data_IF_443569646878
#
_entry.id   IF_443569646878
#
_cell.length_a   1.000
_cell.length_b   1.000
_cell.length_c   1.000
_cell.angle_alpha   90.00
_cell.angle_beta   90.00
_cell.angle_gamma   90.00
#
_symmetry.space_group_name_H-M   'P 1'
#
loop_
_entity.id
_entity.type
_entity.pdbx_description
1 polymer ?
#
# COMPACT_ATOMS: atom_id res chain seq x y z
N UNK A 1 57.10 -12.49 -46.68
CA UNK A 1 57.43 -11.60 -45.78
C UNK A 1 55.95 -10.97 -45.20
N UNK A 2 55.67 -11.74 -44.13
CA UNK A 2 55.85 -11.05 -42.58
C UNK A 2 54.88 -10.16 -42.48
N UNK A 3 54.01 -10.25 -41.41
CA UNK A 3 53.45 -10.65 -39.99
C UNK A 3 53.55 -9.47 -39.40
N UNK A 4 52.53 -9.22 -38.45
CA UNK A 4 52.73 -8.87 -36.38
C UNK A 4 51.23 -8.01 -36.67
N UNK A 5 50.47 -8.61 -35.82
CA UNK A 5 49.40 -8.09 -34.57
C UNK A 5 49.44 -7.09 -34.33
N UNK A 6 48.02 -6.48 -33.77
CA UNK A 6 47.50 -6.90 -32.43
C UNK A 6 45.90 -7.10 -32.89
N UNK A 7 45.32 -7.66 -32.19
CA UNK A 7 43.95 -8.30 -31.33
C UNK A 7 43.80 -7.50 -30.41
N UNK A 8 42.46 -6.78 -30.50
CA UNK A 8 41.85 -5.89 -29.14
C UNK A 8 40.02 -6.76 -29.20
N UNK A 9 40.03 -7.60 -28.84
CA UNK A 9 38.43 -8.02 -28.26
C UNK A 9 38.41 -7.38 -26.90
N UNK A 10 37.39 -6.21 -26.25
CA UNK A 10 36.95 -6.44 -25.26
C UNK A 10 35.22 -6.04 -25.25
N UNK A 11 34.64 -7.29 -25.02
CA UNK A 11 33.73 -7.28 -24.61
C UNK A 11 33.58 -7.61 -23.43
N UNK A 12 32.96 -6.73 -22.93
CA UNK A 12 31.89 -6.17 -21.64
C UNK A 12 31.70 -4.79 -21.21
N UNK A 13 30.76 -4.36 -21.95
CA UNK A 13 30.28 -3.14 -21.48
C UNK A 13 29.17 -3.32 -20.58
N UNK A 14 29.83 -2.77 -19.15
CA UNK A 14 28.42 -3.03 -18.22
C UNK A 14 26.93 -2.67 -18.34
N UNK A 15 26.12 -2.97 -17.73
CA UNK A 15 24.97 -3.23 -17.89
C UNK A 15 24.45 -1.81 -17.04
N UNK A 16 23.58 -0.59 -17.89
CA UNK A 16 22.97 0.22 -18.29
C UNK A 16 22.17 0.24 -16.38
N UNK A 17 22.20 -0.19 -15.27
CA UNK A 17 21.71 0.25 -14.13
C UNK A 17 21.09 1.49 -14.49
N UNK A 18 20.08 1.72 -14.54
CA UNK A 18 19.35 2.50 -14.78
C UNK A 18 19.32 3.05 -13.06
N UNK A 19 20.14 3.61 -12.62
CA UNK A 19 19.47 4.06 -11.29
C UNK A 19 18.78 5.45 -11.15
N UNK A 20 17.25 5.23 -11.06
CA UNK A 20 15.75 5.53 -10.82
C UNK A 20 16.45 6.75 -9.86
N UNK A 21 17.36 7.61 -10.34
CA UNK A 21 17.00 8.83 -8.54
C UNK A 21 15.93 9.18 -8.37
N UNK A 22 14.95 8.38 -7.95
CA UNK A 22 13.66 9.20 -7.09
C UNK A 22 14.47 10.54 -6.52
N UNK A 23 14.09 11.23 -7.34
CA UNK A 23 14.18 12.63 -5.99
C UNK A 23 12.94 12.35 -5.23
N UNK A 24 13.63 11.96 -3.92
CA UNK A 24 12.43 12.23 -3.09
C UNK A 24 11.72 13.52 -2.70
N UNK A 25 10.43 13.46 -3.65
CA UNK A 25 9.48 14.95 -3.32
C UNK A 25 8.90 14.27 -2.15
N UNK A 26 8.48 15.84 -0.99
CA UNK A 26 8.08 15.44 -0.06
C UNK A 26 7.02 14.63 -0.12
N UNK A 27 6.62 13.25 0.28
CA UNK A 27 5.38 12.45 0.34
C UNK A 27 4.53 13.51 1.60
N UNK A 28 3.14 13.50 0.90
CA UNK A 28 2.26 13.86 1.60
C UNK A 28 2.15 12.91 3.13
N UNK A 29 2.45 13.96 4.12
CA UNK A 29 2.51 13.36 5.71
C UNK A 29 1.27 12.85 5.57
N UNK A 30 0.92 11.71 6.82
CA UNK A 30 0.07 11.24 7.44
C UNK A 30 -0.68 11.88 8.10
N UNK A 31 -2.31 12.42 8.22
CA UNK A 31 -2.92 12.54 9.10
C UNK A 31 -2.59 12.03 10.52
N UNK A 32 -2.84 12.99 11.52
CA UNK A 32 -2.36 12.11 13.25
C UNK A 32 -3.51 10.95 13.31
N UNK A 33 -4.55 10.99 12.67
CA UNK A 33 -5.29 9.84 13.30
C UNK A 33 -4.51 8.71 12.15
N UNK A 34 -3.86 8.52 11.14
CA UNK A 34 -3.05 7.52 10.79
C UNK A 34 -1.98 7.55 11.40
N UNK A 35 -1.90 6.67 12.56
CA UNK A 35 -1.09 6.61 13.82
C UNK A 35 -0.42 5.53 14.01
N UNK A 36 0.37 4.34 13.30
CA UNK A 36 1.18 3.15 13.78
C UNK A 36 1.01 2.39 15.47
N UNK A 37 0.78 3.19 16.09
CA UNK A 37 0.71 2.97 17.71
C UNK A 37 -0.97 3.76 17.65
N UNK A 38 -2.06 3.66 17.14
CA UNK A 38 -3.46 3.71 17.57
C UNK A 38 -3.98 2.41 17.68
N UNK A 39 -4.24 2.19 18.96
CA UNK A 39 -4.76 0.60 19.10
C UNK A 39 -5.90 0.34 17.99
N UNK A 40 -6.50 1.75 17.85
CA UNK A 40 -7.85 1.29 16.77
C UNK A 40 -7.34 1.29 15.34
N UNK A 41 -6.35 1.66 14.68
CA UNK A 41 -5.75 1.10 13.69
C UNK A 41 -5.39 -0.46 13.48
N UNK A 42 -6.07 -1.13 12.67
CA UNK A 42 -6.07 -2.27 12.84
C UNK A 42 -4.86 -3.18 11.86
N UNK A 43 -5.20 -2.43 10.64
CA UNK A 43 -4.45 -2.96 9.67
C UNK A 43 -4.20 -1.63 8.71
N UNK A 44 -3.07 -1.66 8.35
CA UNK A 44 -2.68 -0.66 7.19
C UNK A 44 -1.46 -0.95 6.00
N UNK A 45 -2.41 -1.52 4.92
CA UNK A 45 -1.20 -2.32 4.22
C UNK A 45 -0.74 -0.97 2.93
N UNK A 46 0.00 -0.98 2.80
CA UNK A 46 0.76 -0.34 1.82
C UNK A 46 1.70 -0.47 0.76
N UNK A 47 1.45 -1.12 -0.36
CA UNK A 47 2.11 -1.53 -1.16
C UNK A 47 3.58 -1.03 -1.24
N UNK A 48 3.99 0.65 -1.32
CA UNK A 48 4.75 0.96 -1.56
C UNK A 48 6.12 0.17 -0.44
N UNK A 49 5.66 -0.33 0.65
CA UNK A 49 6.38 -1.22 1.95
C UNK A 49 7.23 -2.40 0.90
N UNK A 50 6.57 -2.92 -0.16
CA UNK A 50 6.86 -4.28 -1.11
C UNK A 50 8.33 -3.87 -1.56
N UNK A 51 7.86 -2.54 -2.20
CA UNK A 51 9.43 -2.01 -2.88
C UNK A 51 10.25 -1.87 -1.96
N UNK A 52 9.88 -1.55 -0.69
CA UNK A 52 11.21 -1.39 0.13
C UNK A 52 11.78 -2.04 0.68
N UNK A 53 10.69 -3.17 0.47
CA UNK A 53 11.62 -4.84 1.10
C UNK A 53 12.25 -5.77 -0.33
N UNK A 54 12.35 -4.73 -1.27
CA UNK A 54 13.30 -5.04 -2.25
C UNK A 54 12.14 -5.76 -3.48
N UNK A 55 11.24 -5.94 -3.41
CA UNK A 55 10.33 -6.71 -4.68
C UNK A 55 10.55 -5.76 -5.99
N UNK A 56 10.76 -5.97 -7.21
CA UNK A 56 10.33 -5.24 -8.43
C UNK A 56 9.13 -5.49 -8.79
N UNK A 57 8.87 -4.27 -9.99
CA UNK A 57 7.66 -5.37 -11.46
C UNK A 57 7.46 -6.42 -11.62
N UNK A 58 6.44 -7.12 -11.11
CA UNK A 58 6.27 -8.82 -11.27
C UNK A 58 6.32 -9.62 -10.46
N UNK A 59 7.31 -8.90 -9.22
CA UNK A 59 7.72 -9.99 -8.47
C UNK A 59 5.89 -10.73 -7.81
N UNK A 60 6.09 -11.49 -6.80
CA UNK A 60 5.41 -12.21 -6.35
C UNK A 60 4.95 -11.79 -5.08
N UNK A 61 3.92 -11.49 -4.68
CA UNK A 61 4.10 -10.98 -3.39
C UNK A 61 3.52 -12.11 -2.28
N UNK A 62 4.95 -12.29 -1.53
CA UNK A 62 4.71 -13.50 -0.80
C UNK A 62 4.60 -13.61 0.96
N UNK A 63 4.63 -12.36 0.65
CA UNK A 63 4.08 -11.13 2.29
C UNK A 63 4.27 -10.20 2.27
N UNK A 64 3.07 -9.46 3.04
CA UNK A 64 2.35 -8.02 3.00
C UNK A 64 2.46 -7.80 4.24
N UNK A 65 3.16 -6.84 5.00
CA UNK A 65 3.41 -7.04 6.06
C UNK A 65 2.25 -5.11 6.46
N UNK A 66 1.50 -5.57 7.36
CA UNK A 66 0.79 -3.92 8.05
C UNK A 66 1.79 -3.16 8.61
N UNK A 67 1.42 -2.01 8.16
CA UNK A 67 2.02 -1.05 9.24
C UNK A 67 2.14 -0.54 10.55
N UNK A 68 0.55 -1.13 11.08
CA UNK A 68 -0.05 -0.84 12.58
C UNK A 68 1.16 -1.67 13.28
N UNK A 69 0.93 -1.58 14.64
CA UNK A 69 1.04 -1.96 15.67
C UNK A 69 0.97 -3.29 16.23
N UNK A 70 0.20 -4.14 15.04
CA UNK A 70 -0.20 -5.43 15.52
C UNK A 70 0.72 -6.28 14.39
N UNK A 71 1.20 -6.12 13.35
CA UNK A 71 1.97 -6.49 12.64
C UNK A 71 1.78 -7.39 12.00
N UNK A 72 -0.20 -7.49 11.54
CA UNK A 72 -0.69 -9.00 10.76
C UNK A 72 -0.04 -9.11 8.91
N UNK A 73 -0.12 -9.67 8.81
CA UNK A 73 0.73 -10.22 7.86
C UNK A 73 -0.22 -10.86 6.62
N UNK A 74 -0.47 -10.18 5.85
CA UNK A 74 -1.41 -10.90 4.56
C UNK A 74 -0.23 -11.84 3.43
N UNK A 75 -0.58 -13.20 3.60
CA UNK A 75 0.16 -13.73 2.32
C UNK A 75 -0.44 -15.26 2.04
N UNK A 76 0.25 -15.59 0.78
CA UNK A 76 -0.60 -16.70 0.03
C UNK A 76 -1.03 -17.85 0.81
N UNK A 77 -1.95 -18.39 0.92
CA UNK A 77 -1.56 -19.73 0.85
C UNK A 77 -1.51 -20.73 -0.20
N UNK A 78 -0.88 -22.30 0.53
CA UNK A 78 -0.55 -22.92 -0.51
C UNK A 78 -1.66 -24.08 -0.87
N UNK A 79 -2.68 -23.90 -0.36
CA UNK A 79 -4.09 -25.03 0.14
C UNK A 79 -5.12 -24.19 0.96
N UNK A 80 -6.10 -24.83 0.31
CA UNK A 80 -8.08 -24.14 0.01
C UNK A 80 -8.37 -24.13 1.54
N UNK A 81 -9.16 -23.52 1.74
CA UNK A 81 -9.85 -23.80 3.28
C UNK A 81 -9.96 -25.17 3.91
N UNK A 82 -9.31 -25.44 5.08
CA UNK A 82 -9.41 -27.11 5.20
C UNK A 82 -10.74 -27.36 5.96
N UNK A 83 -12.11 -26.42 5.55
CA UNK A 83 -13.32 -26.63 6.06
C UNK A 83 -14.67 -27.00 4.48
N UNK A 84 -13.36 -26.24 3.30
CA UNK A 84 -14.82 -25.73 2.17
C UNK A 84 -14.89 -27.36 1.16
N UNK A 85 -15.44 -27.06 0.28
CA UNK A 85 -15.54 -28.07 -0.68
C UNK A 85 -14.32 -28.52 -1.19
N UNK A 86 -13.19 -28.03 -1.48
CA UNK A 86 -11.75 -28.67 -1.95
C UNK A 86 -11.06 -28.49 -0.99
N UNK A 87 -11.06 -29.21 0.10
CA UNK A 87 -10.48 -29.21 1.96
C UNK A 87 -9.19 -29.42 1.38
N UNK A 88 -8.14 -28.69 1.67
CA UNK A 88 -6.63 -29.39 1.37
C UNK A 88 -5.57 -29.79 0.02
N UNK A 89 -7.01 -29.14 -1.01
CA UNK A 89 -6.37 -29.30 -2.40
C UNK A 89 -5.69 -28.27 -2.54
N UNK A 90 -4.56 -28.53 -3.18
CA UNK A 90 -3.34 -27.36 -3.74
C UNK A 90 -4.14 -26.64 -4.74
N UNK A 91 -3.40 -25.66 -4.18
CA UNK A 91 -3.86 -24.11 -4.92
C UNK A 91 -3.04 -23.53 -5.22
N UNK A 92 -3.22 -22.53 -6.36
CA UNK A 92 -2.27 -21.31 -7.01
C UNK A 92 -2.93 -19.80 -6.16
N UNK A 93 -2.28 -19.29 -5.75
CA UNK A 93 -2.44 -17.70 -4.92
C UNK A 93 -1.09 -16.97 -5.23
N UNK A 94 -1.43 -16.25 -6.47
CA UNK A 94 0.32 -15.59 -6.64
C UNK A 94 -0.04 -13.83 -6.89
N UNK A 95 -0.46 -12.84 -6.12
CA UNK A 95 -0.72 -11.88 -6.72
C UNK A 95 0.50 -11.31 -6.82
N UNK A 96 0.82 -10.27 -7.67
CA UNK A 96 2.07 -10.08 -7.58
C UNK A 96 1.86 -8.28 -7.76
N UNK A 97 3.67 -7.68 -7.63
CA UNK A 97 3.87 -6.54 -7.17
C UNK A 97 3.47 -5.93 -8.57
N UNK A 98 2.60 -4.87 -9.04
CA UNK A 98 2.62 -4.22 -10.56
C UNK A 98 2.86 -2.37 -9.94
N UNK A 99 4.02 -2.35 -10.77
CA UNK A 99 4.42 -0.43 -10.91
C UNK A 99 3.24 -0.14 -11.76
N UNK A 100 2.25 1.02 -11.42
CA UNK A 100 1.36 1.75 -12.49
C UNK A 100 1.67 3.33 -12.36
N UNK A 101 1.19 3.82 -13.39
CA UNK A 101 1.36 5.60 -13.46
C UNK A 101 0.15 5.63 -13.01
N UNK A 102 0.41 6.69 -12.03
CA UNK A 102 -0.53 7.53 -11.58
C UNK A 102 -0.64 8.94 -11.14
N UNK A 103 -1.23 9.85 -12.07
CA UNK A 103 -0.90 11.16 -12.42
C UNK A 103 0.63 11.42 -12.21
N UNK A 104 1.55 10.60 -13.02
CA UNK A 104 3.05 11.06 -13.68
C UNK A 104 3.64 10.41 -12.70
N UNK A 105 3.25 9.73 -11.37
CA UNK A 105 3.95 8.40 -10.61
C UNK A 105 4.03 7.53 -10.72
N UNK A 106 5.33 6.82 -10.19
CA UNK A 106 5.03 4.96 -10.35
C UNK A 106 4.81 4.65 -9.14
N UNK A 107 3.35 4.13 -8.94
CA UNK A 107 2.70 4.02 -7.76
C UNK A 107 3.20 2.23 -7.52
N UNK A 108 3.70 1.95 -6.32
CA UNK A 108 3.68 0.40 -6.44
C UNK A 108 1.73 0.01 -6.13
N UNK A 109 1.74 -1.22 -6.81
CA UNK A 109 0.47 -1.50 -6.47
C UNK A 109 0.30 -3.45 -6.47
N UNK A 110 -0.13 -4.30 -5.88
CA UNK A 110 -0.65 -5.54 -5.72
C UNK A 110 -1.84 -5.98 -6.58
N UNK A 111 -1.38 -6.45 -7.82
CA UNK A 111 -2.39 -6.86 -8.97
C UNK A 111 -2.54 -8.18 -8.51
N UNK A 112 -4.43 -8.86 -8.32
CA UNK A 112 -5.13 -9.47 -8.25
C UNK A 112 -5.53 -10.55 -9.92
N UNK A 113 -4.47 -11.10 -10.23
CA UNK A 113 -5.05 -11.60 -11.51
C UNK A 113 -6.48 -12.57 -11.16
N UNK A 114 -7.18 -12.94 -12.15
CA UNK A 114 -8.36 -13.78 -12.21
C UNK A 114 -8.37 -14.20 -14.11
N UNK A 115 -7.62 -15.44 -14.26
CA UNK A 115 -8.11 -16.22 -14.89
C UNK A 115 -8.91 -17.59 -15.19
N UNK A 116 -10.10 -17.35 -16.01
CA UNK A 116 -11.00 -18.25 -15.77
C UNK A 116 -12.38 -18.03 -14.59
N UNK A 117 -13.19 -19.11 -14.92
CA UNK A 117 -14.24 -19.17 -14.06
C UNK A 117 -14.39 -20.02 -12.74
N UNK A 118 -14.57 -18.81 -11.23
CA UNK A 118 -14.12 -19.05 -9.97
C UNK A 118 -14.02 -19.96 -9.42
N UNK A 119 -14.68 -21.70 -10.07
CA UNK A 119 -14.59 -22.54 -9.44
C UNK A 119 -13.19 -23.51 -9.89
N UNK A 120 -12.03 -22.97 -10.52
CA UNK A 120 -10.87 -23.90 -11.52
C UNK A 120 -10.08 -23.46 -9.63
N UNK A 121 -9.23 -24.36 -9.38
CA UNK A 121 -8.13 -24.10 -8.61
C UNK A 121 -6.83 -24.63 -9.35
N UNK A 122 -6.18 -23.41 -9.20
CA UNK A 122 -4.90 -23.03 -9.55
C UNK A 122 -3.70 -24.13 -9.52
N UNK A 123 -2.96 -24.52 -10.41
CA UNK A 123 -1.38 -25.43 -10.06
C UNK A 123 -1.00 -24.31 -9.71
N UNK A 124 -0.37 -24.69 -8.56
CA UNK A 124 0.76 -23.64 -7.50
C UNK A 124 2.16 -23.41 -7.95
N UNK A 125 2.44 -24.83 -8.95
CA UNK A 125 3.60 -24.79 -9.83
C UNK A 125 3.46 -24.11 -10.97
N UNK A 126 2.32 -23.54 -11.38
CA UNK A 126 2.35 -22.61 -12.28
C UNK A 126 2.01 -21.57 -12.04
N UNK A 127 2.16 -20.00 -12.57
CA UNK A 127 2.16 -18.68 -12.75
C UNK A 127 1.10 -18.48 -13.21
N UNK A 128 -0.27 -18.16 -12.94
CA UNK A 128 -0.62 -17.66 -13.85
C UNK A 128 -1.79 -18.44 -14.48
N UNK A 129 -1.82 -19.54 -13.12
CA UNK A 129 -2.52 -21.12 -13.57
C UNK A 129 -4.00 -21.11 -13.49
N UNK A 130 -4.80 -19.79 -13.38
CA UNK A 130 -6.16 -19.74 -13.55
C UNK A 130 -7.26 -19.85 -12.41
N UNK A 131 -6.95 -19.55 -11.16
CA UNK A 131 -7.48 -19.49 -9.82
C UNK A 131 -7.82 -18.87 -9.14
N UNK A 132 -7.10 -17.55 -9.59
CA UNK A 132 -7.02 -16.41 -8.42
C UNK A 132 -6.28 -15.92 -7.95
N UNK A 133 -6.01 -14.63 -7.50
CA UNK A 133 -4.74 -14.80 -6.39
C UNK A 133 -5.87 -13.79 -5.33
N UNK A 134 -5.19 -14.32 -4.42
CA UNK A 134 -5.75 -13.95 -2.93
C UNK A 134 -4.13 -13.48 -1.81
N UNK A 135 -4.79 -12.88 -0.56
CA UNK A 135 -4.36 -12.83 0.54
C UNK A 135 -4.73 -13.11 1.42
N UNK A 136 -4.04 -14.22 2.92
CA UNK A 136 -4.92 -13.98 3.84
C UNK A 136 -4.33 -13.72 5.18
N UNK A 137 -4.63 -13.82 6.26
CA UNK A 137 -4.62 -13.38 7.40
C UNK A 137 -3.61 -14.65 7.72
N UNK A 138 -2.23 -14.78 7.68
CA UNK A 138 -1.20 -16.09 8.59
C UNK A 138 -1.09 -16.17 9.86
N UNK A 139 -1.17 -14.48 10.45
CA UNK A 139 -0.56 -14.50 11.96
C UNK A 139 -1.65 -13.51 12.90
N UNK A 140 -1.73 -13.44 13.96
CA UNK A 140 -2.64 -12.99 14.86
C UNK A 140 -4.22 -13.49 14.43
N UNK A 141 -4.20 -14.98 14.82
CA UNK A 141 -5.70 -15.73 14.52
C UNK A 141 -6.09 -16.22 16.13
N UNK A 142 -5.38 -15.94 16.93
CA UNK A 142 -6.36 -15.97 18.18
C UNK A 142 -7.35 -16.14 18.66
N UNK A 143 -8.24 -16.37 19.31
CA UNK A 143 -9.42 -16.05 19.18
C UNK A 143 -9.84 -14.41 20.53
N UNK A 144 -8.59 -14.04 21.34
CA UNK A 144 -8.38 -13.25 22.22
C UNK A 144 -7.33 -12.04 21.40
N UNK A 145 -6.94 -12.18 20.51
CA UNK A 145 -5.54 -11.61 19.78
C UNK A 145 -5.85 -10.96 18.33
N UNK A 146 -7.22 -11.52 17.77
CA UNK A 146 -6.85 -11.60 16.19
C UNK A 146 -7.60 -9.75 15.86
N UNK A 147 -6.33 -9.00 15.94
CA UNK A 147 -6.94 -7.15 15.46
C UNK A 147 -8.12 -7.18 14.33
N UNK A 148 -8.46 -8.06 13.77
CA UNK A 148 -9.57 -7.93 12.77
C UNK A 148 -10.88 -9.05 12.80
N UNK A 149 -10.76 -9.42 14.18
CA UNK A 149 -11.83 -10.23 14.61
C UNK A 149 -12.74 -8.72 15.32
N UNK A 150 -13.19 -8.28 14.80
CA UNK A 150 -13.69 -6.73 14.78
C UNK A 150 -15.51 -7.05 15.24
N UNK A 151 -16.28 -8.44 15.14
CA UNK A 151 -17.27 -8.33 15.76
C UNK A 151 -18.40 -8.26 15.27
N UNK A 152 -19.55 -8.67 15.82
CA UNK A 152 -20.78 -7.79 15.58
C UNK A 152 -20.72 -6.08 17.07
N UNK A 153 -19.76 -6.51 17.27
CA UNK A 153 -19.45 -5.12 19.20
C UNK A 153 -19.03 -4.12 18.79
N UNK A 154 -18.23 -3.90 17.43
CA UNK A 154 -17.76 -2.93 17.39
C UNK A 154 -17.59 -2.23 16.06
N UNK A 155 -17.27 -0.59 15.97
CA UNK A 155 -17.87 -0.32 14.75
C UNK A 155 -16.52 -0.33 13.50
N UNK A 156 -16.36 -0.33 12.63
CA UNK A 156 -15.55 0.04 11.71
C UNK A 156 -15.41 1.04 10.66
N UNK A 157 -14.14 1.50 10.17
CA UNK A 157 -13.99 2.16 9.42
C UNK A 157 -12.86 1.86 8.60
N UNK A 158 -12.87 1.64 7.39
CA UNK A 158 -11.92 0.89 6.42
C UNK A 158 -11.81 2.21 5.13
N UNK A 159 -10.66 2.20 4.84
CA UNK A 159 -10.10 3.19 3.20
C UNK A 159 -9.60 2.16 2.49
N UNK A 160 -9.87 2.15 1.13
CA UNK A 160 -8.70 0.90 0.58
C UNK A 160 -8.44 2.16 -0.85
N UNK A 161 -7.60 1.97 -1.54
CA UNK A 161 -7.46 2.37 -3.03
C UNK A 161 -7.00 1.72 -3.81
N UNK A 162 -7.81 1.25 -4.92
CA UNK A 162 -7.69 0.34 -6.08
C UNK A 162 -8.37 0.83 -6.94
N UNK A 163 -8.33 -0.36 -8.11
CA UNK A 163 -9.06 0.26 -9.48
C UNK A 163 -9.78 -1.09 -9.26
N UNK A 164 -11.50 -1.01 -9.48
CA UNK A 164 -12.18 -1.59 -9.57
C UNK A 164 -12.56 -2.55 -11.29
N UNK A 165 -12.55 -3.46 -11.43
CA UNK A 165 -13.07 -4.33 -12.61
C UNK A 165 -14.42 -4.91 -12.72
N UNK A 166 -14.88 -3.84 -13.77
CA UNK A 166 -16.03 -4.05 -13.76
C UNK A 166 -16.65 -4.76 -15.35
N UNK A 167 -17.75 -5.84 -15.07
CA UNK A 167 -17.89 -6.38 -16.47
C UNK A 167 -19.20 -7.07 -16.38
N UNK A 168 -20.10 -6.74 -17.54
CA UNK A 168 -21.10 -7.77 -17.36
C UNK A 168 -21.00 -8.89 -18.79
N UNK A 169 -19.44 -9.29 -18.82
CA UNK A 169 -19.08 -10.43 -19.62
C UNK A 169 -19.60 -11.85 -19.45
N UNK A 170 -20.00 -12.66 -20.22
CA UNK A 170 -20.53 -14.11 -19.89
C UNK A 170 -19.14 -14.90 -20.74
N UNK A 171 -18.93 -15.42 -19.91
CA UNK A 171 -18.55 -17.33 -20.53
C UNK A 171 -19.31 -18.12 -21.29
N UNK A 172 -18.26 -18.84 -22.16
CA UNK A 172 -19.02 -19.71 -23.21
C UNK A 172 -20.39 -20.48 -22.68
N UNK A 173 -20.44 -20.63 -21.76
CA UNK A 173 -21.64 -21.41 -20.95
C UNK A 173 -22.73 -20.32 -20.05
N UNK A 174 -22.67 -19.29 -20.53
CA UNK A 174 -23.86 -18.23 -19.99
C UNK A 174 -23.96 -17.11 -18.61
N UNK A 175 -22.43 -17.55 -18.07
CA UNK A 175 -22.38 -17.42 -16.55
C UNK A 175 -21.21 -16.08 -16.40
N UNK A 176 -21.98 -15.23 -15.49
CA UNK A 176 -20.95 -13.97 -15.52
C UNK A 176 -18.92 -14.49 -15.08
N UNK A 177 -18.47 -13.63 -16.26
CA UNK A 177 -16.67 -13.76 -16.05
C UNK A 177 -16.37 -14.00 -15.05
N UNK A 178 -16.78 -12.36 -14.02
CA UNK A 178 -16.37 -12.50 -13.11
C UNK A 178 -17.28 -12.53 -11.56
N UNK A 179 -18.64 -12.69 -11.72
CA UNK A 179 -19.86 -12.61 -11.29
C UNK A 179 -19.41 -11.47 -9.67
N UNK A 180 -19.76 -12.10 -8.44
CA UNK A 180 -19.48 -11.89 -7.20
C UNK A 180 -18.17 -11.50 -6.94
N UNK A 181 -17.38 -10.77 -6.55
CA UNK A 181 -15.54 -10.29 -6.29
C UNK A 181 -15.85 -9.92 -4.97
N UNK A 182 -14.99 -10.02 -4.15
CA UNK A 182 -14.79 -9.73 -2.88
C UNK A 182 -12.91 -9.46 -2.65
N UNK A 183 -13.34 -7.77 -2.74
CA UNK A 183 -11.88 -7.01 -2.58
C UNK A 183 -11.25 -7.20 -1.22
N UNK A 184 -12.03 -7.35 -0.35
CA UNK A 184 -11.50 -7.83 0.89
C UNK A 184 -12.90 -8.49 1.79
N UNK A 185 -12.54 -9.19 2.87
CA UNK A 185 -13.25 -9.69 3.90
C UNK A 185 -13.41 -10.49 5.07
N UNK A 186 -14.01 -10.31 6.26
CA UNK A 186 -13.97 -11.38 7.48
C UNK A 186 -15.25 -12.01 7.63
N UNK A 187 -15.09 -13.35 7.01
CA UNK A 187 -16.28 -14.26 7.42
C UNK A 187 -15.82 -14.82 8.43
N UNK A 188 -17.18 -15.08 9.42
CA UNK A 188 -17.70 -16.01 10.57
C UNK A 188 -18.54 -17.46 10.45
N UNK A 189 -18.56 -18.01 10.92
CA UNK A 189 -19.04 -19.51 10.89
C UNK A 189 -20.78 -19.62 10.47
N UNK A 190 -20.74 -17.87 10.84
CA UNK A 190 -23.24 -17.97 10.34
C UNK A 190 -22.88 -16.30 9.64
N UNK A 191 -22.44 -15.42 9.24
CA UNK A 191 -22.42 -14.60 8.05
C UNK A 191 -20.89 -14.16 8.23
N UNK A 192 -21.00 -12.62 6.97
CA UNK A 192 -19.61 -11.61 6.94
C UNK A 192 -19.82 -11.08 8.22
N UNK A 193 -18.63 -10.87 9.01
CA UNK A 193 -18.15 -9.64 9.70
C UNK A 193 -18.44 -8.59 9.18
N UNK A 194 -17.49 -8.64 8.41
CA UNK A 194 -17.53 -7.40 6.88
C UNK A 194 -16.86 -7.87 5.76
N UNK A 195 -17.40 -6.85 4.76
CA UNK A 195 -16.77 -7.36 3.73
C UNK A 195 -16.93 -5.77 2.91
N UNK A 196 -16.24 -6.04 1.38
CA UNK A 196 -16.12 -4.77 0.73
C UNK A 196 -15.70 -6.01 -0.52
N UNK A 197 -17.26 -5.67 -1.82
CA UNK A 197 -17.07 -6.74 -2.55
C UNK A 197 -17.37 -6.06 -4.33
N UNK A 198 -17.65 -6.55 -5.09
CA UNK A 198 -17.95 -6.03 -6.68
C UNK A 198 -19.13 -6.97 -6.80
N UNK A 199 -20.42 -6.21 -7.64
CA UNK A 199 -21.33 -7.39 -7.84
C UNK A 199 -21.71 -7.56 -9.75
N UNK A 200 -20.75 -8.53 -10.50
CA UNK A 200 -20.53 -8.11 -11.90
C UNK A 200 -21.56 -9.42 -12.62
N UNK A 201 -23.10 -9.73 -11.37
CA UNK A 201 -24.16 -10.46 -12.44
C UNK A 201 -24.61 -9.91 -12.86
N UNK A 202 -24.84 -9.59 -14.35
CA UNK A 202 -25.99 -9.05 -14.96
C UNK A 202 -27.44 -8.85 -14.55
N UNK A 203 -27.62 -7.19 -14.47
CA UNK A 203 -28.75 -6.59 -13.43
C UNK A 203 -28.86 -5.65 -13.42
N UNK A 204 -30.04 -4.99 -12.22
CA UNK A 204 -30.04 -3.47 -12.19
C UNK A 204 -28.90 -3.31 -10.92
N UNK A 205 -28.13 -4.04 -10.51
CA UNK A 205 -27.42 -4.52 -9.46
C UNK A 205 -25.77 -4.99 -10.03
N UNK A 206 -25.82 -4.54 -11.52
CA UNK A 206 -24.36 -4.93 -11.86
C UNK A 206 -23.26 -3.45 -11.87
N UNK A 207 -21.97 -3.81 -11.52
CA UNK A 207 -20.98 -2.92 -11.06
C UNK A 207 -20.75 -2.42 -9.99
N UNK A 208 -21.99 -2.23 -9.18
CA UNK A 208 -22.39 -2.03 -7.48
C UNK A 208 -21.66 -2.38 -6.90
N UNK A 209 -20.65 -1.68 -5.51
CA UNK A 209 -20.11 -2.32 -4.33
C UNK A 209 -20.97 -3.23 -3.66
N UNK A 210 -21.04 -4.31 -3.44
CA UNK A 210 -21.57 -4.93 -1.88
C UNK A 210 -20.92 -5.33 -1.01
N UNK A 211 -22.11 -5.36 0.47
CA UNK A 211 -21.64 -5.83 1.43
C UNK A 211 -22.93 -6.87 1.45
N UNK A 212 -22.33 -8.20 2.43
CA UNK A 212 -23.20 -9.17 2.58
C UNK A 212 -23.38 -9.94 4.20
N UNK A 213 -24.39 -9.47 4.32
CA UNK A 213 -24.86 -10.60 5.80
C UNK A 213 -25.37 -12.09 5.66
N UNK A 214 -24.37 -13.00 5.49
CA UNK A 214 -24.90 -14.89 5.03
C UNK A 214 -26.11 -15.01 5.63
N UNK A 215 -26.17 -14.63 6.52
CA UNK A 215 -26.99 -14.94 7.97
C UNK A 215 -28.85 -14.60 7.30
N UNK A 216 -28.43 -13.42 7.03
CA UNK A 216 -29.82 -13.02 6.60
C UNK A 216 -29.73 -13.33 4.80
N UNK A 217 -28.53 -14.15 4.44
CA UNK A 217 -28.83 -14.15 2.35
C UNK A 217 -29.30 -12.30 1.95
N UNK A 218 -28.86 -11.62 2.85
CA UNK A 218 -29.29 -10.85 2.24
C UNK A 218 -27.84 -9.67 1.77
N UNK A 219 -27.82 -9.26 0.72
CA UNK A 219 -26.84 -8.51 -0.05
C UNK A 219 -27.70 -6.31 0.01
N UNK A 220 -26.46 -5.83 0.22
CA UNK A 220 -26.75 -4.45 0.73
C UNK A 220 -25.70 -3.97 -0.83
N UNK A 221 -26.28 -3.03 -1.52
CA UNK A 221 -25.53 -2.56 -2.39
C UNK A 221 -25.69 -1.42 -2.64
N UNK A 222 -24.27 -0.34 -3.32
CA UNK A 222 -24.30 1.04 -3.01
C UNK A 222 -25.59 1.48 -4.35
N UNK A 223 -25.70 2.54 -3.52
CA UNK A 223 -27.22 3.18 -4.83
C UNK A 223 -26.50 3.66 -6.01
N UNK A 224 -25.25 4.05 -6.11
CA UNK A 224 -24.91 4.65 -6.99
C UNK A 224 -23.61 3.42 -7.54
N UNK A 225 -23.49 3.52 -9.26
CA UNK A 225 -22.68 2.90 -9.31
C UNK A 225 -21.30 3.11 -9.55
N UNK A 226 -19.81 3.01 -9.02
CA UNK A 226 -18.83 3.27 -9.37
C UNK A 226 -18.24 2.82 -11.02
N UNK A 227 -17.16 3.85 -11.07
CA UNK A 227 -16.88 4.29 -12.33
C UNK A 227 -15.74 2.75 -12.69
N UNK A 228 -16.32 2.49 -13.79
CA UNK A 228 -15.36 0.97 -14.21
C UNK A 228 -13.93 1.44 -14.41
N UNK A 229 -13.04 0.56 -14.48
CA UNK A 229 -11.35 0.83 -14.69
C UNK A 229 -10.39 2.23 -14.30
N UNK A 230 -11.21 2.84 -13.40
CA UNK A 230 -10.62 3.67 -13.16
C UNK A 230 -10.37 3.42 -11.53
N UNK A 231 -9.32 4.26 -11.10
CA UNK A 231 -8.29 4.34 -9.64
C UNK A 231 -9.45 5.13 -8.35
N UNK A 232 -9.76 4.31 -7.18
CA UNK A 232 -11.02 4.58 -6.36
C UNK A 232 -10.15 5.16 -5.37
N UNK A 233 -10.62 5.80 -3.79
CA UNK A 233 -10.72 6.09 -2.87
C UNK A 233 -11.64 5.76 -2.28
N UNK A 234 -11.92 4.46 -1.65
CA UNK A 234 -13.12 4.09 -1.41
C UNK A 234 -13.09 3.86 0.18
N UNK A 235 -14.34 3.98 1.13
CA UNK A 235 -14.32 4.28 1.89
C UNK A 235 -15.92 3.26 2.71
N UNK A 236 -15.75 1.99 3.46
CA UNK A 236 -16.78 1.82 4.39
C UNK A 236 -16.84 2.31 5.73
N UNK A 237 -17.68 2.50 6.15
CA UNK A 237 -18.54 2.93 7.74
C UNK A 237 -19.46 1.42 8.15
N UNK A 238 -18.79 0.87 9.04
CA UNK A 238 -20.16 0.06 9.86
C UNK A 238 -20.36 0.76 11.19
N UNK A 239 -21.35 1.46 11.45
CA UNK A 239 -21.35 1.64 12.62
C UNK A 239 -22.46 0.33 13.72
N UNK A 240 -21.92 -0.24 14.60
CA UNK A 240 -22.67 -0.89 15.76
C UNK A 240 -23.48 -0.10 16.56
N UNK A 241 -24.64 -0.36 16.74
CA UNK A 241 -26.07 -0.14 17.65
C UNK A 241 -26.05 -0.15 19.10
N UNK A 242 -25.50 0.09 19.80
CA UNK A 242 -25.20 -0.48 21.57
C UNK A 242 -26.46 -1.54 21.36
N UNK A 243 -26.92 -2.57 21.72
CA UNK A 243 -27.67 -2.99 22.85
C UNK A 243 -28.76 -4.19 21.25
N UNK A 244 -28.48 -3.62 20.08
CA UNK A 244 -29.20 -4.23 19.45
C UNK A 244 -28.61 -5.08 18.38
N UNK A 245 -29.09 -5.78 17.33
CA UNK A 245 -28.67 -6.85 16.51
C UNK A 245 -28.21 -5.47 15.37
N UNK A 246 -29.18 -4.75 15.25
CA UNK A 246 -29.25 -3.86 14.40
C UNK A 246 -27.98 -2.95 13.90
N UNK A 247 -27.17 -3.10 12.63
CA UNK A 247 -25.99 -1.97 12.61
C UNK A 247 -26.20 -1.02 11.56
N UNK A 248 -25.22 -0.26 11.34
CA UNK A 248 -25.29 0.66 9.78
C UNK A 248 -24.37 0.36 9.30
N UNK A 249 -24.40 0.32 7.66
CA UNK A 249 -23.30 0.75 6.49
C UNK A 249 -23.84 2.01 5.66
N UNK A 250 -22.51 2.43 5.17
CA UNK A 250 -22.25 2.93 4.59
C UNK A 250 -20.73 3.48 3.88
N UNK A 251 -21.01 3.50 2.25
CA UNK A 251 -20.05 3.33 1.01
C UNK A 251 -20.03 5.02 0.59
N UNK A 252 -18.52 5.11 0.67
CA UNK A 252 -18.12 6.32 0.22
C UNK A 252 -17.55 6.47 -0.75
N UNK A 253 -17.13 7.28 -1.83
CA UNK A 253 -16.53 7.05 -2.91
C UNK A 253 -16.09 8.16 -3.44
N UNK A 254 -14.61 8.44 -3.87
CA UNK A 254 -14.17 9.28 -4.87
C UNK A 254 -13.75 8.64 -5.96
N UNK A 255 -13.80 8.72 -7.20
CA UNK A 255 -13.75 7.89 -8.70
C UNK A 255 -13.25 8.61 -9.37
N UNK A 256 -12.51 9.95 -9.51
CA UNK A 256 -12.23 10.80 -10.66
C UNK A 256 -10.69 10.80 -10.69
N UNK A 257 -10.31 10.24 -10.16
CA UNK A 257 -8.73 10.33 -9.58
C UNK A 257 -8.31 12.13 -9.36
N UNK A 258 -9.23 13.03 -9.09
CA UNK A 258 -8.60 13.93 -8.32
C UNK A 258 -8.48 14.03 -7.04
N UNK A 259 -7.17 15.00 -6.82
CA UNK A 259 -6.64 14.81 -5.75
C UNK A 259 -7.44 15.81 -4.60
N UNK A 260 -8.34 16.50 -5.08
CA UNK A 260 -9.08 17.58 -4.56
C UNK A 260 -10.60 16.91 -4.03
N UNK A 261 -11.42 15.89 -5.03
CA UNK A 261 -12.46 15.46 -4.56
C UNK A 261 -12.38 15.02 -3.30
N UNK A 262 -13.62 15.58 -3.03
CA UNK A 262 -14.25 14.76 -1.35
C UNK A 262 -14.72 13.60 -1.97
N UNK A 263 -14.82 12.37 -1.22
CA UNK A 263 -15.47 11.30 -1.17
C UNK A 263 -16.92 12.06 -0.97
N UNK A 264 -17.95 11.25 -1.82
CA UNK A 264 -19.46 11.30 -2.02
C UNK A 264 -20.06 9.89 -1.32
N UNK A 265 -20.64 10.24 -0.58
CA UNK A 265 -22.01 9.38 0.50
C UNK A 265 -22.58 8.64 -1.19
N UNK A 266 -22.23 6.73 -1.49
CA UNK A 266 -23.19 6.35 -2.70
C UNK A 266 -24.48 6.01 -2.46
N UNK A 267 -24.48 6.22 -1.21
CA UNK A 267 -26.31 5.74 -0.42
C UNK A 267 -25.96 4.37 -0.79
N UNK A 268 -27.16 2.86 0.31
CA UNK A 268 -27.04 1.75 -0.02
C UNK A 268 -28.52 1.11 0.23
N UNK A 269 -28.75 0.52 -1.06
CA UNK A 269 -29.83 0.00 -1.23
C UNK A 269 -30.22 -1.55 -1.15
N UNK A 270 -31.06 -2.28 -1.18
CA UNK A 270 -30.96 -3.61 -1.08
C UNK A 270 -31.54 -3.69 -2.45
N UNK A 271 -31.45 -5.31 -3.11
CA UNK A 271 -31.30 -6.08 -4.44
C UNK A 271 -32.56 -5.56 -5.13
N UNK A 272 -33.73 -5.47 -4.07
CA UNK A 272 -35.27 -5.24 -4.99
C UNK A 272 -35.01 -3.19 -4.94
N UNK A 273 -33.69 -2.51 -5.07
CA UNK A 273 -33.81 -1.22 -5.32
C UNK A 273 -34.37 -0.57 -4.01
N UNK A 274 -34.44 -1.12 -2.50
CA UNK A 274 -35.58 -0.29 -1.54
C UNK A 274 -34.07 0.24 -0.75
N UNK A 275 -33.67 1.89 -0.89
CA UNK A 275 -32.63 2.43 0.17
C UNK A 275 -33.09 1.88 1.72
N UNK A 276 -31.96 1.33 2.01
CA UNK A 276 -31.92 1.06 3.67
C UNK A 276 -29.91 1.05 3.37
N UNK A 277 -29.72 1.56 4.95
CA UNK A 277 -28.57 1.39 5.24
C UNK A 277 -28.72 0.85 6.72
N UNK A 278 -29.67 0.11 7.12
CA UNK A 278 -29.36 -0.39 8.29
C UNK A 278 -29.33 -2.40 8.28
N UNK A 279 -28.01 -2.35 8.45
CA UNK A 279 -27.60 -4.17 8.36
C UNK A 279 -28.71 -4.97 9.42
N UNK A 280 -28.79 -5.92 9.69
CA UNK A 280 -28.89 -7.02 10.43
C UNK A 280 -28.03 -8.28 10.67
N UNK A 281 -27.67 -8.83 11.97
CA UNK A 281 -27.31 -9.84 12.45
C UNK A 281 -25.94 -10.39 11.58
N UNK A 282 -24.90 -9.22 11.79
CA UNK A 282 -23.23 -9.18 12.26
C UNK A 282 -22.56 -10.15 13.29
N UNK A 283 -23.87 -11.33 13.55
CA UNK A 283 -22.98 -12.25 14.20
C UNK A 283 -22.79 -13.48 14.06
N UNK A 284 -21.12 -13.12 14.23
CA UNK A 284 -20.24 -14.31 13.63
C UNK A 284 -19.24 -14.62 14.67
N UNK A 285 -19.29 -15.66 15.44
CA UNK A 285 -18.13 -16.23 15.65
C UNK A 285 -16.91 -16.81 14.87
N UNK A 286 -15.93 -16.39 14.84
CA UNK A 286 -14.60 -16.23 13.79
C UNK A 286 -13.50 -17.21 13.99
N UNK A 287 -13.22 -18.48 13.58
CA UNK A 287 -12.38 -19.16 14.09
C UNK A 287 -11.09 -18.58 11.76
N UNK A 288 -11.76 -18.11 10.93
CA UNK A 288 -11.71 -17.54 9.78
C UNK A 288 -10.85 -17.13 9.50
N UNK A 289 -10.24 -16.58 8.67
CA UNK A 289 -8.73 -15.40 8.76
C UNK A 289 -9.32 -14.30 7.60
N UNK A 290 -9.16 -13.36 8.08
CA UNK A 290 -9.16 -11.99 7.01
C UNK A 290 -8.48 -12.36 5.84
N UNK A 291 -9.60 -11.94 4.61
CA UNK A 291 -8.69 -12.25 3.32
C UNK A 291 -8.90 -10.42 2.37
N UNK A 292 -7.89 -10.61 1.35
CA UNK A 292 -8.08 -9.55 0.72
C UNK A 292 -8.25 -10.52 -1.01
N UNK A 293 -8.90 -10.01 -1.88
CA UNK A 293 -9.00 -10.78 -3.10
C UNK A 293 -10.13 -12.05 -3.33
N UNK A 294 -10.34 -12.26 -1.68
CA UNK A 294 -11.60 -13.44 -1.40
C UNK A 294 -11.81 -13.27 0.17
N UNK A 295 -13.20 -14.16 0.81
CA UNK A 295 -13.02 -14.32 2.17
C UNK A 295 -13.20 -15.88 2.20
N UNK A 296 -12.49 -15.97 3.73
CA UNK A 296 -12.42 -17.49 3.66
C UNK A 296 -14.20 -18.03 4.50
N UNK A 297 -14.43 -19.30 3.69
CA UNK A 297 -15.96 -19.79 4.31
C UNK A 297 -15.72 -21.20 4.66
N UNK A 298 -16.24 -21.94 5.48
CA UNK A 298 -16.38 -23.40 6.20
C UNK A 298 -17.32 -23.93 5.68
N UNK A 299 -18.22 -23.38 4.84
CA UNK A 299 -19.17 -24.39 4.37
C UNK A 299 -19.01 -24.68 3.23
N UNK A 300 -18.98 -23.54 2.07
CA UNK A 300 -18.53 -24.43 0.84
C UNK A 300 -17.82 -23.40 -0.34
N UNK A 301 -16.88 -22.82 0.57
CA UNK A 301 -15.36 -22.47 -0.39
C UNK A 301 -15.32 -20.96 -0.71
N UNK A 302 -14.53 -20.65 -1.59
CA UNK A 302 -13.89 -19.45 -2.02
C UNK A 302 -14.13 -18.81 -3.41
N UNK A 303 -15.06 -19.12 -3.73
CA UNK A 303 -15.66 -19.03 -5.15
C UNK A 303 -15.37 -17.23 -5.47
N UNK A 304 -15.85 -16.53 -4.42
CA UNK A 304 -15.44 -15.27 -4.69
C UNK A 304 -14.32 -14.84 -5.03
N UNK A 305 -13.62 -14.00 -5.84
CA UNK A 305 -12.00 -13.37 -5.94
C UNK A 305 -12.58 -12.44 -6.89
N UNK A 306 -11.38 -11.83 -6.55
CA UNK A 306 -11.28 -10.22 -7.05
C UNK A 306 -9.82 -10.41 -8.33
N UNK A 307 -10.62 -9.40 -9.15
CA UNK A 307 -9.78 -8.97 -10.27
C UNK A 307 -9.33 -7.45 -10.16
N UNK A 308 -8.27 -7.05 -10.24
CA UNK A 308 -7.57 -5.74 -10.09
C UNK A 308 -6.64 -5.43 -9.17
N UNK A 309 -6.13 -4.28 -9.21
CA UNK A 309 -5.09 -3.41 -8.20
C UNK A 309 -5.22 -2.79 -6.86
N UNK A 310 -4.80 -3.25 -5.86
CA UNK A 310 -5.07 -2.82 -4.59
C UNK A 310 -2.98 -1.94 -4.32
N UNK A 311 -3.43 -0.35 -4.36
CA UNK A 311 -2.47 -0.05 -3.51
C UNK A 311 -2.11 0.40 -2.14
N UNK A 312 -3.10 0.33 -1.56
CA UNK A 312 -3.33 0.76 0.04
C UNK A 312 -4.79 0.15 0.86
N UNK A 313 -4.81 -0.54 1.95
CA UNK A 313 -5.96 -0.49 2.45
C UNK A 313 -5.64 -0.35 4.06
N UNK A 314 -6.31 0.35 4.54
CA UNK A 314 -6.60 0.64 5.61
C UNK A 314 -7.92 0.55 6.65
N UNK A 315 -7.63 -0.25 8.46
CA UNK A 315 -8.84 -1.05 8.65
C UNK A 315 -8.70 -0.12 10.23
N UNK A 316 -9.68 0.59 10.32
CA UNK A 316 -10.39 0.85 12.07
C UNK A 316 -10.71 0.05 12.52
N UNK A 317 -10.69 -0.21 13.75
CA UNK A 317 -11.88 -0.91 14.67
C UNK A 317 -12.93 0.37 15.36
N UNK A 318 -12.70 1.38 14.99
CA UNK A 318 -13.65 2.49 15.38
C UNK A 318 -14.46 2.81 14.07
N UNK A 319 -15.58 4.04 14.47
CA UNK A 319 -16.17 4.99 13.70
C UNK A 319 -15.16 5.93 13.48
N UNK A 320 -14.36 6.74 12.23
CA UNK A 320 -13.80 7.87 12.71
C UNK A 320 -14.82 9.12 12.64
N UNK A 321 -14.24 10.34 12.96
CA UNK A 321 -15.06 11.35 13.00
C UNK A 321 -15.21 12.12 11.78
N UNK A 322 -16.04 12.97 11.25
CA UNK A 322 -16.24 13.28 10.01
C UNK A 322 -14.75 14.04 9.40
N UNK A 323 -13.73 14.85 10.29
CA UNK A 323 -13.12 15.17 10.14
C UNK A 323 -11.68 14.27 9.58
N UNK A 324 -11.77 12.94 11.23
CA UNK A 324 -10.65 12.00 10.78
C UNK A 324 -11.06 11.46 9.49
N UNK A 325 -12.07 10.95 9.08
CA UNK A 325 -12.27 10.45 7.59
C UNK A 325 -12.33 11.59 6.13
N UNK A 326 -12.83 12.20 6.68
CA UNK A 326 -12.32 13.14 5.27
C UNK A 326 -10.24 13.68 5.38
N UNK A 327 -10.03 13.82 6.92
CA UNK A 327 -8.18 13.59 6.62
C UNK A 327 -7.75 12.72 6.05
N UNK A 328 -8.38 11.18 6.30
CA UNK A 328 -7.40 9.87 5.52
C UNK A 328 -7.87 9.67 4.17
N UNK A 329 -9.32 10.51 3.86
CA UNK A 329 -9.48 10.61 2.30
C UNK A 329 -8.67 11.59 1.65
N UNK A 330 -8.32 12.43 1.77
CA UNK A 330 -7.61 13.58 1.83
C UNK A 330 -6.29 13.45 1.61
N UNK A 331 -5.56 12.64 2.42
CA UNK A 331 -4.07 11.91 2.77
C UNK A 331 -3.98 11.09 1.41
N UNK A 332 -4.79 10.19 1.81
CA UNK A 332 -4.75 9.30 -0.20
C UNK A 332 -5.24 9.64 -1.44
N UNK A 333 -6.21 10.58 -1.81
CA UNK A 333 -6.10 11.37 -2.99
C UNK A 333 -5.15 12.02 -3.41
N UNK A 334 -4.20 12.67 -2.25
CA UNK A 334 -3.28 13.88 -2.63
C UNK A 334 -2.15 12.37 -2.57
N UNK A 335 -2.03 11.79 -1.94
CA UNK A 335 -0.83 10.79 -2.06
C UNK A 335 -0.91 10.02 -3.63
N UNK A 336 -2.17 9.82 -4.08
CA UNK A 336 -2.09 8.88 -5.78
C UNK A 336 -2.17 9.80 -6.32
N UNK A 337 -2.57 10.94 -6.18
CA UNK A 337 -3.71 11.42 -7.52
C UNK A 337 -3.02 12.91 -7.55
N UNK A 338 -2.27 13.15 -6.63
CA UNK A 338 -1.90 14.42 -7.03
C UNK A 338 -0.43 14.33 -8.34
N UNK A 339 -0.60 15.27 -8.42
CA UNK A 339 0.36 15.26 -9.84
C UNK A 339 2.16 15.24 -9.60
N UNK A 340 2.98 14.65 -10.19
CA UNK A 340 4.25 14.68 -10.14
C UNK A 340 4.82 16.44 -10.14
N UNK A 341 5.00 17.18 -8.97
CA UNK A 341 5.14 18.38 -9.23
C UNK A 341 4.56 19.10 -8.22
N UNK A 342 3.26 18.58 -7.57
CA UNK A 342 2.46 19.02 -6.69
C UNK A 342 2.64 19.09 -5.15
N UNK A 343 3.50 20.72 -5.53
CA UNK A 343 4.00 20.82 -3.89
C UNK A 343 3.02 21.17 -3.06
N UNK A 344 2.95 21.26 -1.66
CA UNK A 344 1.69 21.64 -0.76
C UNK A 344 2.01 23.09 -0.92
N UNK A 345 1.38 24.10 -1.58
CA UNK A 345 1.42 25.86 -1.45
C UNK A 345 2.14 26.04 -2.76
N UNK A 346 2.47 24.79 -4.04
CA UNK A 346 2.49 25.13 -5.39
C UNK A 346 1.18 25.65 -6.11
N UNK A 347 0.75 27.05 -5.62
CA UNK A 347 -0.89 27.24 -6.46
C UNK A 347 -0.49 27.61 -7.91
N UNK A 348 0.78 27.90 -8.95
CA UNK A 348 0.52 28.10 -9.68
C UNK A 348 0.83 26.79 -10.69
N UNK A 349 1.31 26.20 -10.27
CA UNK A 349 1.91 24.57 -10.59
C UNK A 349 2.79 24.63 -11.57
N UNK A 350 4.14 25.27 -10.91
CA UNK A 350 5.18 25.17 -11.70
C UNK A 350 6.37 24.23 -11.21
N UNK A 351 6.20 23.58 -10.09
CA UNK A 351 6.79 22.70 -9.57
C UNK A 351 7.85 23.37 -8.24
N UNK A 352 7.44 24.65 -7.62
CA UNK A 352 8.38 25.40 -6.46
C UNK A 352 7.11 25.83 -5.91
N UNK A 353 7.78 26.08 -4.63
CA UNK A 353 7.08 27.16 -3.44
C UNK A 353 7.51 28.27 -3.51
N UNK A 354 7.25 29.38 -3.98
CA UNK A 354 7.55 30.58 -4.00
C UNK A 354 6.50 31.91 -3.73
N UNK A 355 7.02 33.09 -4.46
CA UNK A 355 6.33 34.14 -4.63
C UNK A 355 4.77 34.27 -5.12
N UNK A 356 5.65 33.61 -6.73
CA UNK A 356 4.29 32.96 -7.23
C UNK A 356 3.20 32.54 -6.86
N UNK A 357 2.98 31.77 -6.20
CA UNK A 357 1.94 31.22 -5.06
C UNK A 357 1.73 31.78 -4.49
N UNK A 358 2.12 32.65 -3.65
CA UNK A 358 1.51 33.83 -3.24
C UNK A 358 0.61 34.41 -3.37
N UNK A 359 0.85 35.07 -4.92
CA UNK A 359 0.30 35.64 -5.52
C UNK A 359 -1.05 35.04 -6.33
N UNK A 360 -0.83 33.88 -6.48
CA UNK A 360 -2.31 33.26 -6.89
C UNK A 360 -3.22 33.16 -5.82
N UNK A 361 -2.79 32.94 -4.28
CA UNK A 361 -3.71 33.07 -3.21
C UNK A 361 -4.03 34.18 -3.00
N UNK A 362 -3.45 35.59 -3.26
CA UNK A 362 -3.80 36.41 -3.07
C UNK A 362 -4.80 37.03 -3.94
N UNK A 363 -5.00 36.40 -5.04
CA UNK A 363 -5.83 36.58 -6.23
C UNK A 363 -7.49 36.08 -5.93
N UNK A 364 -7.06 34.87 -5.10
CA UNK A 364 -8.22 34.00 -4.72
C UNK A 364 -8.61 33.72 -3.51
N UNK A 365 -8.07 34.81 -2.44
CA UNK A 365 -8.68 35.13 -1.17
C UNK A 365 -10.08 35.33 -1.40
N UNK A 366 -11.01 34.38 -0.90
CA UNK A 366 -12.35 34.87 -0.91
C UNK A 366 -13.51 34.63 -2.19
N UNK A 367 -12.57 34.17 -3.58
CA UNK A 367 -13.64 34.22 -3.99
C UNK A 367 -13.91 32.59 -4.69
N UNK A 368 -15.22 33.11 -4.57
CA UNK A 368 -16.29 31.67 -4.62
C UNK A 368 -17.16 32.11 -6.56
N UNK A 369 -17.23 30.56 -6.98
CA UNK A 369 -16.60 28.89 -6.68
C UNK A 369 -15.28 29.31 -7.00
N UNK A 370 -14.55 28.68 -5.92
CA UNK A 370 -13.05 28.63 -6.18
C UNK A 370 -12.91 27.86 -7.96
N UNK A 371 -11.62 28.69 -8.75
CA UNK A 371 -11.85 28.10 -9.50
C UNK A 371 -10.73 26.81 -10.15
N UNK A 372 -10.84 26.14 -11.27
CA UNK A 372 -10.52 24.81 -11.80
C UNK A 372 -8.64 25.04 -11.67
N UNK A 373 -8.52 24.42 -11.66
CA UNK A 373 -6.33 24.23 -11.34
C UNK A 373 -5.92 25.07 -12.66
N UNK A 374 -4.67 25.85 -12.10
CA UNK A 374 -4.41 26.31 -10.83
C UNK A 374 -5.31 27.01 -9.68
N UNK A 375 -5.28 26.45 -8.66
CA UNK A 375 -5.63 27.42 -7.75
C UNK A 375 -5.42 27.29 -6.13
N UNK A 376 -5.69 27.89 -5.31
CA UNK A 376 -5.27 28.10 -4.49
C UNK A 376 -5.90 27.44 -2.85
N UNK A 377 -6.98 26.90 -3.22
CA UNK A 377 -7.42 25.72 -2.33
C UNK A 377 -6.51 24.71 -1.97
N UNK A 378 -5.55 24.99 -0.90
CA UNK A 378 -4.67 24.05 -0.52
C UNK A 378 -5.11 23.01 0.52
N UNK A 379 -6.03 22.84 1.37
CA UNK A 379 -6.52 21.94 1.94
C UNK A 379 -7.83 21.33 1.21
N UNK A 380 -8.21 21.64 0.57
CA UNK A 380 -9.23 21.08 -0.63
C UNK A 380 -10.79 21.36 0.10
N UNK A 381 -10.92 22.43 0.86
CA UNK A 381 -11.90 22.51 1.95
C UNK A 381 -12.97 23.32 0.80
N UNK A 382 -13.19 23.63 -0.66
CA UNK A 382 -13.76 24.59 -1.39
C UNK A 382 -13.73 25.57 -0.97
N UNK A 383 -13.11 26.32 -0.20
CA UNK A 383 -12.64 28.14 0.04
C UNK A 383 -10.94 28.58 -0.03
N UNK A 384 -10.66 29.76 -0.35
CA UNK A 384 -8.94 30.04 -0.62
C UNK A 384 -9.12 30.97 0.31
N UNK A 385 -8.87 30.31 2.24
CA UNK A 385 -8.52 31.31 3.35
C UNK A 385 -7.10 31.29 3.83
N UNK A 386 -7.41 31.49 5.46
CA UNK A 386 -6.20 31.90 6.27
C UNK A 386 -5.27 29.99 5.99
N UNK A 387 -6.31 28.96 6.55
CA UNK A 387 -5.69 27.90 5.96
C UNK A 387 -4.82 27.33 4.83
N UNK A 388 -4.83 27.70 3.90
CA UNK A 388 -4.47 27.88 2.45
C UNK A 388 -2.66 28.21 2.64
N UNK A 389 -2.89 29.86 2.88
CA UNK A 389 -1.95 30.55 3.49
C UNK A 389 -1.25 29.66 4.56
N UNK A 390 -1.47 29.37 5.19
CA UNK A 390 -0.72 28.70 6.33
C UNK A 390 0.18 27.12 5.87
N UNK A 391 -0.27 26.40 4.62
CA UNK A 391 0.19 25.60 3.80
C UNK A 391 0.77 26.09 2.93
N UNK A 392 1.01 27.06 2.17
CA UNK A 392 1.78 28.06 1.44
C UNK A 392 3.54 28.49 2.26
N UNK A 393 2.98 29.33 3.58
CA UNK A 393 3.80 29.90 4.63
C UNK A 393 5.12 28.54 5.16
N UNK A 394 4.21 27.19 5.49
CA UNK A 394 4.88 26.22 5.91
C UNK A 394 5.75 25.12 5.18
N UNK A 395 5.75 25.83 3.23
CA UNK A 395 6.23 25.51 2.54
C UNK A 395 6.95 25.78 1.72
N UNK A 396 6.89 27.52 1.71
CA UNK A 396 8.38 28.41 1.54
C UNK A 396 9.52 27.92 2.22
N UNK A 397 10.05 27.76 1.21
CA UNK A 397 11.74 27.31 1.11
C UNK A 397 11.73 25.96 1.92
N UNK A 398 11.04 24.70 1.38
CA UNK A 398 12.04 23.87 1.66
C UNK A 398 13.43 23.41 0.93
N UNK A 399 14.74 23.31 1.65
CA UNK A 399 15.88 23.47 0.98
C UNK A 399 15.34 22.14 0.84
N UNK A 400 15.64 22.31 -0.92
CA UNK A 400 16.57 20.93 -1.04
C UNK A 400 17.54 20.31 0.10
N UNK A 401 17.60 18.91 0.22
CA UNK A 401 18.31 18.55 1.33
C UNK A 401 19.91 18.63 1.41
N UNK A 402 20.16 19.56 2.02
CA UNK A 402 21.68 20.13 1.42
C UNK A 402 22.67 18.95 1.62
N UNK A 403 23.62 18.70 -0.06
CA UNK A 403 24.54 17.78 -0.38
C UNK A 403 24.82 17.26 1.36
N UNK A 404 24.67 16.36 1.72
CA UNK A 404 25.39 16.04 3.05
C UNK A 404 26.42 16.46 3.13
N UNK A 405 27.06 17.23 4.14
CA UNK A 405 28.62 17.05 4.32
C UNK A 405 29.79 16.21 4.12
N UNK A 406 30.23 16.68 2.74
CA UNK A 406 31.29 15.63 1.83
C UNK A 406 32.12 15.54 3.72
N UNK A 407 32.37 14.42 3.99
CA UNK A 407 33.69 14.12 5.31
C UNK A 407 34.70 14.85 4.48
N UNK A 408 35.85 16.03 5.37
CA UNK A 408 36.40 16.22 5.41
C UNK A 408 37.39 15.10 4.76
N UNK A 409 38.31 15.59 3.40
CA UNK A 409 38.73 14.60 2.93
C UNK A 409 40.14 14.07 3.62
N UNK A 410 40.49 12.93 4.24
CA UNK A 410 41.64 12.20 5.43
C UNK A 410 43.16 12.95 4.87
N UNK A 411 43.15 14.15 4.16
CA UNK A 411 44.26 14.96 3.87
C UNK A 411 44.96 15.37 5.59
N UNK A 412 44.33 15.99 6.49
CA UNK A 412 44.63 16.46 7.70
C UNK A 412 44.91 15.27 8.39
N UNK A 413 44.61 13.98 8.70
CA UNK A 413 44.98 12.49 9.11
C UNK A 413 46.25 11.77 8.81
N UNK A 414 46.24 11.68 6.99
CA UNK A 414 47.69 11.79 6.58
C UNK A 414 48.71 12.65 6.59
N UNK A 415 48.37 14.20 6.86
CA UNK A 415 49.22 15.07 7.22
C UNK A 415 50.41 14.65 8.92
N UNK A 416 49.13 14.33 9.63
CA UNK A 416 49.41 14.32 10.95
C UNK A 416 50.41 12.69 10.60
N UNK A 417 49.60 11.60 10.45
CA UNK A 417 50.34 10.22 10.48
C UNK A 417 51.57 10.56 10.03
N UNK A 418 51.79 11.13 8.68
CA UNK A 418 53.23 11.64 7.88
C UNK A 418 54.00 12.21 8.66
N UNK A 419 53.84 13.34 9.33
CA UNK A 419 54.78 13.88 10.14
C UNK A 419 55.26 13.21 11.63
N UNK A 420 54.63 11.90 11.67
CA UNK A 420 54.95 11.13 12.78
C UNK A 420 55.26 10.28 12.87
N UNK A 421 55.40 9.55 11.28
CA UNK A 421 56.02 8.24 10.38
C UNK A 421 57.54 9.54 10.43
N UNK A 422 57.73 10.60 9.86
CA UNK A 422 59.09 10.94 9.78
C UNK A 422 60.02 11.20 10.92
N UNK A 423 58.94 12.20 12.21
CA UNK A 423 59.57 11.88 13.40
C UNK A 423 60.13 10.67 14.27
N UNK A 424 59.31 10.06 14.13
CA UNK A 424 59.78 8.17 14.33
C UNK A 424 60.91 7.42 13.45
N UNK A 425 61.58 8.23 12.48
CA UNK A 425 62.63 7.58 12.00
C UNK A 425 63.59 8.39 12.21
N UNK A 426 63.89 9.37 12.73
CA UNK A 426 64.68 10.49 12.88
C UNK A 426 64.98 10.06 14.72
N UNK A 427 64.19 9.76 15.65
CA UNK A 427 64.46 8.86 16.68
C UNK A 427 65.34 7.67 16.73
N UNK A 428 65.01 6.31 15.61
CA UNK A 428 65.85 5.80 15.87
C UNK A 428 66.92 5.40 15.49
N UNK A 429 67.55 6.55 14.78
CA UNK A 429 68.97 6.71 14.30
C UNK A 429 70.15 6.88 15.14
N UNK A 430 69.63 6.92 16.07
CA UNK A 430 70.94 7.25 17.22
C UNK A 430 72.11 6.06 16.86
N UNK A 431 72.79 6.02 16.69
CA UNK A 431 74.11 5.41 16.50
C UNK A 431 74.09 4.32 18.15
N UNK A 432 74.36 3.05 18.10
CA UNK A 432 74.51 2.60 19.36
C UNK A 432 75.82 2.51 19.26
N UNK A 433 76.74 3.11 20.04
CA UNK A 433 77.97 2.73 20.76
C UNK A 433 78.13 1.09 21.17
N UNK A 434 78.61 0.21 20.09
CA UNK A 434 78.67 -0.91 20.47
C UNK A 434 79.94 -1.34 21.88
N UNK A 435 79.37 -2.68 22.37
CA UNK A 435 80.53 -3.07 23.22
C UNK A 435 80.48 -4.93 22.69
N UNK A 436 81.83 -5.30 22.51
CA UNK A 436 81.97 -6.28 22.76
C UNK A 436 81.61 -7.91 22.68
N UNK A 437 81.99 -8.64 21.85
CA UNK A 437 81.78 -9.79 21.15
C UNK A 437 81.94 -10.79 22.69
N UNK A 438 81.42 -12.01 22.89
CA UNK A 438 81.79 -13.07 23.78
C UNK A 438 81.17 -14.43 22.96
N UNK A 439 82.35 -15.30 22.66
CA UNK A 439 81.84 -16.24 21.54
C UNK A 439 81.37 -17.68 22.21
N UNK A 440 80.55 -18.17 21.27
CA UNK A 440 80.03 -19.66 21.63
C UNK A 440 80.90 -20.88 22.80
N UNK A 441 79.90 -21.73 22.82
CA UNK A 441 79.45 -22.71 23.17
C UNK A 441 80.77 -24.09 22.35
N UNK A 442 80.86 -24.83 23.35
CA UNK A 442 80.95 -26.10 22.98
C UNK A 442 81.77 -27.34 23.77
N UNK A 443 81.27 -28.05 24.55
CA UNK A 443 81.87 -29.11 25.06
C UNK A 443 81.73 -30.35 24.34
N UNK A 444 83.14 -30.83 23.63
CA UNK A 444 83.28 -32.29 23.48
C UNK A 444 83.64 -33.33 23.72
N UNK A 445 83.43 -34.28 24.40
CA UNK A 445 84.53 -35.49 25.07
C UNK A 445 84.18 -36.52 23.70
N UNK A 446 85.18 -37.05 23.63
CA UNK A 446 85.31 -38.53 24.02
C UNK A 446 86.98 -38.98 23.08
N UNK A 447 87.66 -39.86 23.54
CA UNK A 447 88.90 -40.42 23.46
C UNK A 447 88.86 -41.06 21.82
#
# INVERSE_FOLDING_TARGET
>A
MAFRTFSNRILLGQGAALLFAVSALAQVSPPAVLNPADPALRLWLDAATLTGAGLLNGDPVTSWVDKSSYGTIMAPRTTTNLNGPFIGDPVEEKPHLEIVELAGKMVPTVRFDRDGPPSQLGDPNVDGSGSTDRLYQTNNLAPNFDPLDIGDGTSLTTFIVFNPFITDTLNDQGNPVLGAQVVYGKRGTSSAVYELGIWNFPGNTLGRFQYITYDANTTYFSQSVPEDNTWHVTSQVVTDIPGTSMDTVQLFDAQDMDPNQTMTDMGVMLSDGTPTSTIQNRNASTPEPFGIGAHSQACCGEGETFAGNIAELIIFAKTLTPQEHSAVASYLSQKYFAPVGAVAGDYDGDGDVDGSDLGVWEVQYGVQPVPAAPNADGDGNGLVDGADLLIWQRNLESPAPAAGAVPEPATATLLVGGAAAIAWRRVRRRPVSGPAATRSLCARIQV
#
